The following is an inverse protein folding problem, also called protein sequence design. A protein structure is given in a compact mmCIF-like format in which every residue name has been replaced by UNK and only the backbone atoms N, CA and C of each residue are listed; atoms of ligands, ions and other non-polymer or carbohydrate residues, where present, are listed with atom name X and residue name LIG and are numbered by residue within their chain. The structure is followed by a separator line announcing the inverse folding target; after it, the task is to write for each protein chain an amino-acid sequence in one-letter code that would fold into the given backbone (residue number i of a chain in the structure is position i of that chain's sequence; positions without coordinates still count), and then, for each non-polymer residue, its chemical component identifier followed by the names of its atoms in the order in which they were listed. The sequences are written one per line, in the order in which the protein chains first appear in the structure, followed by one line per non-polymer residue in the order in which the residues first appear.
data_IF_061868056681
#
_entry.id   IF_061868056681
#
_cell.length_a   1.000
_cell.length_b   1.000
_cell.length_c   1.000
_cell.angle_alpha   90.00
_cell.angle_beta   90.00
_cell.angle_gamma   90.00
#
_symmetry.space_group_name_H-M   'P 1'
#
loop_
_entity.id
_entity.type
_entity.pdbx_description
1 polymer ?
#
# COMPACT_ATOMS: atom_id res chain seq x y z
N UNK A 1 -19.65 7.82 -7.49
CA UNK A 1 -19.23 6.82 -6.61
C UNK A 1 -18.81 6.93 -4.93
N UNK A 2 -18.86 7.99 -4.51
CA UNK A 2 -18.78 8.24 -2.93
C UNK A 2 -20.43 8.34 -2.00
N UNK A 3 -21.48 8.38 -3.38
CA UNK A 3 -22.68 8.77 -2.51
C UNK A 3 -23.04 7.49 -1.56
N UNK A 4 -22.95 6.14 -2.25
CA UNK A 4 -22.60 5.11 -1.26
C UNK A 4 -21.95 4.29 -0.82
N UNK A 5 -22.28 4.26 0.74
CA UNK A 5 -21.31 3.19 1.27
C UNK A 5 -20.10 2.36 0.36
N UNK A 6 -18.76 2.50 0.75
CA UNK A 6 -17.76 1.97 0.12
C UNK A 6 -16.75 1.52 1.14
N UNK A 7 -15.97 0.89 0.59
CA UNK A 7 -14.27 -0.14 1.21
C UNK A 7 -13.42 0.37 0.92
N UNK A 8 -12.77 1.72 1.65
CA UNK A 8 -11.65 2.50 1.59
C UNK A 8 -10.38 1.93 1.95
N UNK A 9 -9.03 2.04 1.03
CA UNK A 9 -8.26 1.26 2.35
C UNK A 9 -6.77 2.73 1.63
N UNK A 10 -6.11 2.92 2.56
CA UNK A 10 -4.63 3.62 2.84
C UNK A 10 -3.35 2.69 3.24
N UNK A 11 -2.47 2.64 2.65
CA UNK A 11 -1.49 2.19 3.33
C UNK A 11 -0.72 2.70 3.58
N UNK A 12 -0.15 1.98 4.81
CA UNK A 12 0.81 3.12 5.52
C UNK A 12 2.27 1.97 6.52
N UNK A 13 3.65 2.50 5.38
CA UNK A 13 4.77 1.35 5.61
C UNK A 13 5.56 2.04 7.38
N UNK A 14 5.75 0.79 8.06
CA UNK A 14 6.24 1.14 9.19
C UNK A 14 8.03 1.09 8.90
N UNK A 15 8.35 2.26 8.51
CA UNK A 15 9.72 2.84 8.04
C UNK A 15 10.30 3.45 9.31
N UNK A 16 9.29 3.63 10.58
CA UNK A 16 9.80 4.14 11.80
C UNK A 16 8.70 4.15 12.85
N UNK A 17 9.11 4.30 14.36
CA UNK A 17 8.27 4.21 15.37
C UNK A 17 6.74 5.29 15.17
N UNK A 18 6.81 6.13 14.38
CA UNK A 18 5.94 7.12 14.34
C UNK A 18 6.10 7.32 12.49
N UNK A 19 4.57 7.59 12.36
CA UNK A 19 3.97 8.30 11.35
C UNK A 19 4.13 9.89 10.98
N UNK A 20 4.54 9.94 10.40
CA UNK A 20 5.07 11.63 9.82
C UNK A 20 3.99 12.71 9.49
N UNK A 21 4.05 13.84 9.27
CA UNK A 21 3.41 15.16 9.10
C UNK A 21 2.74 14.58 7.97
N UNK A 22 3.69 14.06 6.83
CA UNK A 22 2.44 14.00 5.57
C UNK A 22 1.69 12.87 5.53
N UNK A 23 1.83 12.00 6.58
CA UNK A 23 0.67 10.58 6.71
C UNK A 23 -0.34 11.34 7.64
N UNK A 24 -0.35 12.22 8.18
CA UNK A 24 -1.50 12.82 8.72
C UNK A 24 -2.49 13.40 8.09
N UNK A 25 -1.95 14.04 6.88
CA UNK A 25 -2.99 14.18 5.51
C UNK A 25 -3.81 13.41 4.93
N UNK A 26 -3.60 11.83 4.66
CA UNK A 26 -3.83 10.80 4.76
C UNK A 26 -4.74 10.79 6.00
N UNK A 27 -4.71 10.31 7.04
CA UNK A 27 -5.01 9.79 8.09
C UNK A 27 -6.52 11.05 8.38
N UNK A 28 -6.55 12.62 8.09
CA UNK A 28 -7.63 13.80 8.19
C UNK A 28 -8.40 12.51 6.80
N UNK A 29 -8.07 12.27 6.01
CA UNK A 29 -8.82 12.60 5.17
C UNK A 29 -9.62 10.98 4.80
N UNK A 30 -9.23 9.77 5.50
CA UNK A 30 -9.81 8.57 5.96
C UNK A 30 -10.76 9.03 7.08
N UNK A 31 -10.40 9.84 7.98
CA UNK A 31 -11.37 10.15 9.36
C UNK A 31 -12.66 11.20 8.58
N UNK A 32 -12.13 11.76 7.22
CA UNK A 32 -13.59 12.47 6.73
C UNK A 32 -14.26 11.30 6.37
N UNK A 33 -14.07 10.53 5.45
CA UNK A 33 -14.45 9.24 5.06
C UNK A 33 -14.91 8.52 5.78
N UNK A 34 -15.14 8.06 7.00
CA UNK A 34 -15.38 7.80 7.86
C UNK A 34 -16.37 8.21 8.25
N UNK A 35 -16.22 9.73 8.83
CA UNK A 35 -17.28 9.95 8.99
C UNK A 35 -18.57 9.97 8.22
N UNK A 36 -18.05 9.95 7.09
CA UNK A 36 -19.35 10.05 5.72
C UNK A 36 -19.76 8.61 5.80
N UNK A 37 -19.39 7.74 6.41
CA UNK A 37 -20.12 6.29 6.87
C UNK A 37 -19.34 5.24 5.60
N UNK A 38 -17.82 5.51 5.12
CA UNK A 38 -17.21 4.59 4.33
C UNK A 38 -16.49 3.68 5.04
N UNK A 39 -16.69 2.38 4.97
CA UNK A 39 -15.70 1.17 5.71
C UNK A 39 -13.93 1.78 5.40
N UNK A 40 -13.18 1.76 7.08
CA UNK A 40 -11.68 2.47 6.34
C UNK A 40 -11.23 0.93 6.47
N UNK A 41 -10.02 0.77 5.47
CA UNK A 41 -8.93 -0.19 5.75
C UNK A 41 -7.59 0.50 5.88
N UNK A 42 -7.04 0.44 6.93
CA UNK A 42 -5.38 0.78 7.25
C UNK A 42 -4.67 -0.26 7.26
N UNK A 43 -4.07 0.10 5.93
CA UNK A 43 -3.39 -1.40 5.51
C UNK A 43 -1.25 -0.86 6.67
N UNK A 44 -1.22 -1.95 6.80
CA UNK A 44 0.02 -1.65 7.61
C UNK A 44 1.15 -2.64 6.52
N UNK A 45 2.52 -2.31 5.79
CA UNK A 45 3.31 -2.55 5.20
C UNK A 45 4.14 -3.39 6.13
N UNK A 46 4.12 -4.34 6.68
CA UNK A 46 4.72 -5.19 7.50
C UNK A 46 5.49 -6.12 6.57
N UNK A 47 5.21 -6.62 5.46
CA UNK A 47 5.79 -6.90 4.62
C UNK A 47 6.72 -6.23 3.50
N UNK A 48 5.50 -4.90 2.92
CA UNK A 48 6.36 -4.11 2.28
C UNK A 48 7.69 -3.01 2.76
N UNK A 49 7.42 -3.13 3.49
CA UNK A 49 8.05 -2.18 4.36
C UNK A 49 9.38 -3.21 5.29
N UNK A 50 9.77 -4.15 4.71
CA UNK A 50 10.88 -5.09 4.67
C UNK A 50 11.81 -5.09 3.29
N UNK A 51 11.06 -4.64 2.47
CA UNK A 51 11.62 -4.66 0.96
C UNK A 51 11.51 -2.80 1.01
N UNK A 52 10.87 -1.45 1.30
CA UNK A 52 10.71 -0.56 1.29
C UNK A 52 10.43 0.16 -0.42
N UNK A 53 9.81 0.84 -0.30
CA UNK A 53 8.95 1.40 -1.21
C UNK A 53 10.00 2.72 -1.76
N UNK A 54 10.05 2.14 -2.93
CA UNK A 54 11.15 3.20 -4.18
C UNK A 54 10.66 4.67 -4.20
N UNK A 55 9.41 5.13 -3.99
CA UNK A 55 8.48 6.23 -4.55
C UNK A 55 9.45 7.68 -4.04
N UNK A 56 9.65 8.48 -4.64
CA UNK A 56 10.31 9.55 -4.01
C UNK A 56 11.95 9.20 -3.73
N UNK A 57 12.28 8.52 -3.95
CA UNK A 57 13.66 8.38 -3.46
C UNK A 57 14.54 7.90 -4.57
N UNK A 58 15.87 9.03 -3.95
CA UNK A 58 16.92 9.07 -4.92
C UNK A 58 18.11 7.89 -4.72
N UNK A 59 17.83 7.38 -3.64
CA UNK A 59 18.90 5.87 -3.11
C UNK A 59 18.24 4.58 -2.79
N UNK A 60 18.54 3.85 -2.72
CA UNK A 60 17.75 2.39 -2.33
C UNK A 60 17.92 2.54 -0.31
N UNK A 61 16.55 2.26 -0.05
CA UNK A 61 16.62 2.16 1.87
C UNK A 61 17.60 1.35 2.43
N UNK A 62 18.65 1.30 3.46
CA UNK A 62 18.99 0.51 3.95
C UNK A 62 17.29 -0.56 4.97
N UNK A 63 17.65 -1.93 4.82
CA UNK A 63 16.79 -2.80 5.09
C UNK A 63 16.55 -2.95 6.41
N UNK A 64 14.78 -2.70 7.01
CA UNK A 64 15.29 -2.70 8.71
C UNK A 64 15.20 -4.45 8.94
N UNK A 65 15.98 -4.50 9.88
CA UNK A 65 15.81 -5.81 10.60
C UNK A 65 13.87 -6.45 11.10
N UNK A 66 13.75 -7.80 10.72
CA UNK A 66 12.27 -7.68 10.86
C UNK A 66 11.78 -7.73 12.12
N UNK A 67 12.78 -7.61 13.29
CA UNK A 67 12.08 -7.40 14.61
C UNK A 67 11.75 -5.86 14.51
N UNK A 68 12.58 -5.29 14.07
CA UNK A 68 12.29 -3.42 14.16
C UNK A 68 11.11 -3.50 13.34
N UNK A 69 10.65 -4.33 12.21
CA UNK A 69 9.74 -3.51 11.27
C UNK A 69 8.29 -4.46 12.19
N UNK A 70 8.71 -5.56 12.94
CA UNK A 70 7.21 -5.79 13.56
C UNK A 70 6.93 -4.60 14.93
N UNK A 71 8.09 -4.28 15.74
CA UNK A 71 7.88 -3.14 16.35
C UNK A 71 7.29 -1.80 16.36
N UNK A 72 7.97 -1.35 15.00
CA UNK A 72 7.04 -0.27 14.19
C UNK A 72 6.20 -0.35 13.61
N UNK A 73 5.28 -1.69 13.28
CA UNK A 73 3.86 -2.42 12.92
C UNK A 73 3.12 -1.64 14.36
N UNK A 74 3.48 -2.45 15.46
CA UNK A 74 2.77 -2.40 16.33
C UNK A 74 2.89 -0.76 17.12
N UNK A 75 3.44 -0.02 17.14
CA UNK A 75 3.26 1.75 17.08
C UNK A 75 2.54 2.27 16.45
N UNK A 76 2.48 1.88 14.77
CA UNK A 76 1.91 2.53 14.02
C UNK A 76 0.08 1.89 14.09
N UNK A 77 -0.69 0.85 14.24
CA UNK A 77 -1.05 0.10 14.31
C UNK A 77 -2.12 1.08 16.07
N UNK A 78 -1.48 1.57 17.13
CA UNK A 78 -1.44 2.34 18.43
C UNK A 78 -1.92 3.98 17.70
N UNK A 79 -0.74 4.37 16.97
CA UNK A 79 -1.17 5.48 16.55
C UNK A 79 -2.31 5.97 15.50
N UNK A 80 -2.77 5.21 14.52
CA UNK A 80 -4.34 5.07 13.48
C UNK A 80 -5.12 5.10 14.23
N UNK A 81 -5.31 4.13 15.95
CA UNK A 81 -6.64 3.95 16.44
C UNK A 81 -6.52 5.49 17.46
N UNK A 82 -5.28 6.43 17.26
CA UNK A 82 -6.16 7.63 17.93
C UNK A 82 -7.05 8.13 17.19
N UNK A 83 -6.69 8.03 16.04
CA UNK A 83 -7.32 8.90 14.57
C UNK A 83 -8.92 8.18 14.11
N UNK A 84 -8.52 7.01 13.89
CA UNK A 84 -9.64 6.16 13.08
C UNK A 84 -10.39 5.47 14.08
N UNK A 85 -11.42 4.90 13.58
CA UNK A 85 -12.77 4.18 14.18
C UNK A 85 -12.23 2.77 14.16
N UNK A 86 -12.27 2.07 15.01
CA UNK A 86 -11.89 0.58 14.68
C UNK A 86 -12.53 -0.06 15.73
N UNK A 87 -13.47 0.25 16.13
CA UNK A 87 -14.37 -0.70 17.09
C UNK A 87 -15.39 -1.46 16.91
N UNK A 88 -15.73 -1.29 15.33
CA UNK A 88 -16.41 -2.43 14.36
C UNK A 88 -15.49 -2.06 13.28
N UNK A 89 -15.92 -3.87 12.91
CA UNK A 89 -15.39 -3.74 11.45
C UNK A 89 -16.36 -3.33 10.20
N UNK A 90 -17.13 -2.54 10.18
CA UNK A 90 -18.45 -1.71 9.67
C UNK A 90 -18.00 -0.59 9.70
N UNK A 91 -17.04 0.16 10.51
CA UNK A 91 -16.20 1.41 10.78
C UNK A 91 -14.69 0.98 9.99
N UNK A 92 -14.27 0.35 10.20
CA UNK A 92 -12.78 0.30 9.69
C UNK A 92 -11.86 -0.86 10.45
N UNK A 93 -11.09 -1.38 9.73
CA UNK A 93 -10.23 -2.23 10.25
C UNK A 93 -8.59 -1.99 10.05
N UNK A 94 -7.58 -2.81 10.86
CA UNK A 94 -6.47 -2.31 10.43
C UNK A 94 -5.89 -3.79 10.22
N UNK A 95 -5.46 -3.76 9.09
CA UNK A 95 -4.53 -5.15 8.49
C UNK A 95 -2.92 -5.01 8.27
N UNK A 96 -2.15 -5.91 8.51
CA UNK A 96 -0.66 -6.29 7.87
C UNK A 96 -0.45 -7.36 6.72
N UNK A 97 0.23 -6.45 5.54
CA UNK A 97 0.48 -7.43 4.52
C UNK A 97 1.22 -8.38 5.13
N UNK A 98 1.86 -8.77 5.44
CA UNK A 98 2.75 -9.55 6.37
C UNK A 98 2.31 -10.63 6.29
N UNK A 99 0.48 -10.38 6.86
CA UNK A 99 -0.34 -11.78 7.17
C UNK A 99 -0.25 -12.38 5.58
N UNK A 100 -0.40 -12.22 4.45
CA UNK A 100 -0.42 -12.82 3.58
C UNK A 100 0.75 -13.00 2.63
N UNK A 101 2.09 -11.88 2.48
CA UNK A 101 3.03 -12.22 1.70
C UNK A 101 3.68 -13.49 2.52
N UNK A 102 3.81 -13.42 3.53
CA UNK A 102 4.43 -14.02 3.99
C UNK A 102 4.53 -15.34 4.05
N UNK A 103 3.15 -16.12 3.46
CA UNK A 103 2.30 -17.41 3.03
C UNK A 103 2.32 -18.09 1.84
N UNK A 104 2.96 -17.01 1.10
CA UNK A 104 3.13 -17.10 -0.33
C UNK A 104 4.43 -17.50 -0.72
N UNK A 105 5.24 -18.59 -1.32
CA UNK A 105 6.53 -18.82 -1.85
C UNK A 105 6.98 -18.43 -3.01
N UNK A 106 8.40 -17.96 -3.23
CA UNK A 106 8.81 -17.41 -4.56
C UNK A 106 8.38 -18.15 -5.62
N UNK A 107 8.12 -19.08 -5.44
CA UNK A 107 7.47 -19.86 -6.86
C UNK A 107 5.93 -19.71 -7.22
N UNK A 108 5.28 -19.43 -6.38
CA UNK A 108 3.66 -18.82 -6.16
C UNK A 108 3.91 -17.50 -6.52
N UNK A 109 4.68 -16.44 -5.71
CA UNK A 109 4.76 -15.48 -6.31
C UNK A 109 5.21 -14.94 -8.15
N UNK A 110 6.37 -15.77 -8.17
CA UNK A 110 6.39 -15.61 -9.89
C UNK A 110 5.21 -16.24 -10.74
N UNK A 111 5.11 -16.77 -10.44
CA UNK A 111 3.68 -18.09 -11.26
C UNK A 111 2.54 -17.08 -11.03
N UNK A 112 1.90 -16.59 -10.24
CA UNK A 112 0.81 -16.18 -10.02
C UNK A 112 0.22 -14.79 -10.18
N UNK A 113 1.17 -14.09 -9.28
CA UNK A 113 1.78 -12.66 -9.53
C UNK A 113 2.79 -12.04 -10.75
N UNK A 114 4.00 -12.78 -10.68
CA UNK A 114 5.13 -11.79 -11.37
C UNK A 114 4.60 -11.93 -13.30
N UNK A 115 3.81 -12.71 -13.77
CA UNK A 115 3.22 -13.07 -14.93
C UNK A 115 2.35 -12.37 -15.47
N UNK A 116 1.65 -11.92 -14.34
CA UNK A 116 0.24 -10.69 -14.72
C UNK A 116 1.53 -8.85 -15.18
N UNK A 117 2.63 -9.06 -15.04
CA UNK A 117 2.95 -7.75 -15.04
C UNK A 117 4.41 -8.17 -16.15
N UNK A 118 4.03 -7.11 -17.49
CA UNK A 118 5.04 -7.18 -18.27
C UNK A 118 6.48 -5.93 -18.15
N UNK A 119 7.43 -6.76 -18.11
CA UNK A 119 8.55 -5.90 -17.60
C UNK A 119 8.70 -4.46 -18.44
N UNK A 120 8.13 -4.62 -19.74
CA UNK A 120 8.72 -3.49 -20.32
C UNK A 120 7.09 -2.23 -20.14
N UNK A 121 6.26 -2.60 -19.45
CA UNK A 121 5.60 -1.62 -19.17
C UNK A 121 6.06 -0.88 -17.91
N UNK A 122 6.59 -1.92 -16.75
CA UNK A 122 7.21 -1.45 -15.75
C UNK A 122 7.94 -0.68 -16.11
N UNK A 123 9.24 -0.75 -16.70
CA UNK A 123 10.33 -0.39 -17.26
C UNK A 123 9.96 1.01 -17.79
N UNK A 124 8.59 1.82 -18.39
CA UNK A 124 8.25 2.94 -19.08
C UNK A 124 7.77 3.67 -17.94
N UNK A 125 7.17 3.40 -16.31
CA UNK A 125 7.14 4.21 -15.62
C UNK A 125 8.17 4.84 -14.98
N UNK A 126 7.46 6.29 -15.02
CA UNK A 126 8.70 7.32 -14.83
C UNK A 126 9.43 7.21 -13.34
N UNK A 127 8.93 6.39 -12.01
CA UNK A 127 9.63 6.02 -10.79
C UNK A 127 10.45 5.33 -11.16
N UNK A 128 10.19 4.56 -12.15
CA UNK A 128 11.52 3.53 -12.74
C UNK A 128 12.53 3.95 -13.46
N UNK A 129 12.08 4.74 -14.67
CA UNK A 129 12.94 5.26 -15.20
C UNK A 129 13.91 6.79 -14.38
N UNK A 130 13.86 7.21 -13.96
CA UNK A 130 14.42 8.02 -12.74
C UNK A 130 15.10 7.14 -11.69
N UNK A 131 15.21 6.32 -12.05
CA UNK A 131 15.70 4.73 -10.81
C UNK A 131 16.89 4.34 -11.86
N UNK A 132 16.55 4.16 -13.29
CA UNK A 132 17.64 3.14 -13.80
C UNK A 132 18.72 3.57 -14.09
N UNK A 133 18.89 4.91 -14.20
CA UNK A 133 20.30 5.15 -14.26
C UNK A 133 21.22 5.60 -13.49
N UNK A 134 20.53 5.34 -12.23
CA UNK A 134 21.61 5.49 -10.62
C UNK A 134 21.41 4.01 -10.41
N UNK A 135 20.64 2.73 -10.71
CA UNK A 135 20.27 2.02 -10.73
C UNK A 135 19.19 1.46 -9.87
N UNK A 136 18.58 0.15 -10.24
CA UNK A 136 17.39 -0.20 -8.99
C UNK A 136 17.49 -1.25 -8.94
N UNK A 137 17.07 -2.12 -7.31
CA UNK A 137 17.56 -3.42 -7.31
C UNK A 137 16.08 -4.43 -8.04
N UNK A 138 16.53 -5.37 -7.86
CA UNK A 138 15.35 -6.22 -8.11
C UNK A 138 14.21 -6.31 -7.10
N UNK A 139 14.20 -6.09 -5.65
CA UNK A 139 13.21 -6.13 -4.91
C UNK A 139 12.65 -4.63 -5.10
N UNK A 140 13.15 -3.23 -5.02
CA UNK A 140 12.63 -2.32 -5.22
C UNK A 140 11.85 -2.10 -6.44
N UNK A 141 12.26 -3.14 -7.56
CA UNK A 141 11.18 -3.09 -8.73
C UNK A 141 10.54 -3.74 -8.60
N UNK A 142 10.31 -4.87 -8.07
CA UNK A 142 8.96 -6.13 -7.15
C UNK A 142 8.26 -5.25 -6.37
N UNK A 143 8.73 -4.20 -5.88
CA UNK A 143 7.79 -3.67 -4.78
C UNK A 143 6.17 -2.94 -5.53
N UNK A 144 6.30 -2.73 -6.83
CA UNK A 144 5.01 -2.51 -7.36
C UNK A 144 3.88 -3.74 -7.65
N UNK A 145 4.75 -4.91 -7.73
CA UNK A 145 4.09 -6.09 -7.57
C UNK A 145 3.09 -6.65 -6.51
N UNK A 146 4.11 -6.24 -5.77
CA UNK A 146 3.88 -6.45 -4.17
C UNK A 146 2.11 -5.71 -3.26
N UNK A 147 2.60 -4.28 -3.66
CA UNK A 147 1.40 -2.58 -3.73
C UNK A 147 -0.05 -3.44 -4.78
N UNK A 148 0.33 -4.15 -5.52
CA UNK A 148 -0.71 -4.20 -6.15
C UNK A 148 -1.67 -5.59 -5.95
N UNK A 149 -0.69 -6.77 -5.48
CA UNK A 149 -1.24 -7.66 -4.77
C UNK A 149 -1.70 -7.43 -3.05
N UNK A 150 -1.78 -7.03 -2.92
CA UNK A 150 -2.19 -6.07 -2.14
C UNK A 150 -3.12 -5.91 -2.08
N UNK A 151 -4.11 -5.37 -2.85
CA UNK A 151 -4.72 -4.16 -3.68
C UNK A 151 -5.91 -5.61 -3.75
N UNK A 152 -5.57 -6.59 -4.75
CA UNK A 152 -6.28 -7.60 -5.05
C UNK A 152 -6.22 -8.69 -3.75
N UNK A 153 -5.68 -8.85 -2.98
CA UNK A 153 -5.71 -9.55 -1.57
C UNK A 153 -6.93 -8.74 -0.85
N UNK A 154 -7.46 -7.29 -0.42
CA UNK A 154 -8.20 -6.30 -0.28
C UNK A 154 -9.42 -6.44 -0.70
N UNK A 155 -9.25 -6.86 -2.40
CA UNK A 155 -10.49 -6.50 -3.19
C UNK A 155 -11.26 -7.90 -2.43
N UNK A 156 -10.46 -9.38 -2.59
CA UNK A 156 -10.80 -10.17 -2.37
C UNK A 156 -11.61 -10.52 -1.00
N UNK A 157 -10.86 -10.48 0.11
CA UNK A 157 -11.68 -10.54 1.19
C UNK A 157 -11.94 -9.77 1.64
N UNK A 158 -12.03 -7.97 1.31
CA UNK A 158 -13.10 -7.15 2.07
C UNK A 158 -14.35 -6.08 0.88
N UNK A 159 -14.08 -6.29 -0.64
CA UNK A 159 -14.52 -5.92 -1.09
C UNK A 159 -14.09 -5.01 -1.40
N UNK A 160 -12.44 -4.40 -0.80
CA UNK A 160 -12.64 -3.00 -1.26
C UNK A 160 -12.09 -2.41 -2.85
N UNK A 161 -12.56 -1.65 -2.97
CA UNK A 161 -12.30 -0.91 -4.32
C UNK A 161 -11.55 0.54 -4.54
N UNK A 162 -11.52 1.03 -3.82
CA UNK A 162 -10.96 2.33 -3.60
C UNK A 162 -9.38 2.53 -2.81
N UNK A 163 -8.50 2.67 -3.93
CA UNK A 163 -7.27 2.83 -3.15
C UNK A 163 -7.13 4.69 -2.34
N UNK A 164 -7.10 5.20 -1.60
CA UNK A 164 -6.15 6.56 -1.29
C UNK A 164 -4.74 6.37 -1.24
N UNK A 165 -3.75 7.44 -1.66
CA UNK A 165 -2.49 7.97 -1.70
C UNK A 165 -2.42 8.89 -2.24
N UNK A 166 -0.61 9.23 -1.83
CA UNK A 166 -0.46 10.68 -2.17
C UNK A 166 0.13 10.82 -3.50
N UNK A 167 -0.12 11.44 -4.54
CA UNK A 167 0.35 11.93 -5.58
C UNK A 167 1.33 11.41 -6.55
N UNK A 168 2.21 10.63 -5.75
CA UNK A 168 3.36 9.75 -5.69
C UNK A 168 3.10 8.41 -6.09
N UNK A 169 1.71 8.08 -5.06
CA UNK A 169 1.39 6.61 -5.40
C UNK A 169 0.52 6.63 -6.52
N UNK A 170 -0.13 7.84 -7.25
CA UNK A 170 -1.04 7.46 -8.54
C UNK A 170 -0.16 6.56 -9.66
N UNK A 171 0.63 6.86 -9.98
CA UNK A 171 1.41 6.38 -11.27
C UNK A 171 2.03 4.46 -10.96
N UNK A 172 1.66 4.14 -9.64
CA UNK A 172 1.71 2.65 -9.39
C UNK A 172 0.21 2.05 -9.60
N UNK A 173 -0.74 2.97 -9.43
CA UNK A 173 -2.00 2.30 -9.27
C UNK A 173 -2.88 2.12 -10.93
N UNK A 174 -2.62 3.20 -11.38
CA UNK A 174 -3.68 3.42 -12.68
C UNK A 174 -3.69 1.66 -13.54
N UNK A 175 -2.74 1.17 -13.44
CA UNK A 175 -2.11 -0.72 -14.34
C UNK A 175 -2.80 -1.49 -13.78
N UNK A 176 -3.02 -1.46 -12.49
CA UNK A 176 -3.19 -3.17 -12.17
C UNK A 176 -4.67 -3.43 -11.82
N UNK A 177 -5.62 -2.31 -11.67
CA UNK A 177 -7.01 -2.55 -11.85
C UNK A 177 -7.54 -2.43 -12.49
N UNK A 178 -7.06 -2.30 -14.29
CA UNK A 178 -8.24 -3.26 -15.51
C UNK A 178 -8.47 -4.37 -15.14
N UNK A 179 -10.34 -4.55 -15.01
CA UNK A 179 -11.13 -3.83 -15.92
C UNK A 179 -11.61 -2.59 -15.05
N UNK A 180 -11.45 -2.50 -13.53
CA UNK A 180 -11.95 -0.54 -13.47
C UNK A 180 -11.15 0.26 -13.44
N UNK A 181 -11.77 1.01 -14.77
CA UNK A 181 -11.54 2.52 -14.48
C UNK A 181 -10.95 3.20 -13.25
N UNK A 182 -10.12 3.63 -13.05
CA UNK A 182 -9.68 4.80 -11.60
C UNK A 182 -10.27 5.97 -12.29
N UNK A 183 -11.11 6.58 -11.25
CA UNK A 183 -11.62 7.55 -11.17
C UNK A 183 -10.52 8.89 -10.89
N UNK A 184 -9.64 9.96 -11.69
CA UNK A 184 -9.32 10.90 -10.70
C UNK A 184 -10.14 11.88 -10.31
N UNK A 185 -9.42 12.15 -9.05
CA UNK A 185 -10.40 13.25 -8.54
C UNK A 185 -9.03 14.24 -8.76
N UNK A 186 -9.08 15.41 -9.36
CA UNK A 186 -8.21 16.46 -9.80
C UNK A 186 -8.88 17.21 -8.41
#
# INVERSE_FOLDING_TARGET
MLETKQTIYCGFDPSATSLQLGNFVMITMLKRLQLAGHKIIAVIGGGTGMIGDPSGKKAERSFLKAEQVKHNVECIKKQLSYFLDFSSPDKGIIVDNYDWWSKISVIEFLRDYGKLFQINYMLGKDIVKSRLEVGISYSEFSYMILQSGDFYNLFKQYGCRIQCGGGDQWLSLIHISEPTRPISIS
#
